data_IF_001749543712
#
_entry.id   IF_001749543712
#
_cell.length_a   1.000
_cell.length_b   1.000
_cell.length_c   1.000
_cell.angle_alpha   90.00
_cell.angle_beta   90.00
_cell.angle_gamma   90.00
#
_symmetry.space_group_name_H-M   'P 1'
#
loop_
_entity.id
_entity.type
_entity.pdbx_description
1 polymer ?
#
# COMPACT_ATOMS: atom_id res chain seq x y z
N UNK A 1 22.17 16.66 -17.66
CA UNK A 1 21.05 17.12 -17.18
C UNK A 1 20.61 16.08 -15.45
N UNK A 2 20.71 16.42 -14.34
CA UNK A 2 20.47 16.00 -12.97
C UNK A 2 19.16 15.93 -12.69
N UNK A 3 18.56 14.56 -13.01
CA UNK A 3 17.50 14.71 -12.41
C UNK A 3 17.31 14.65 -10.75
N UNK A 4 16.66 15.13 -10.35
CA UNK A 4 16.68 15.37 -8.69
C UNK A 4 15.18 15.21 -7.44
N UNK A 5 14.05 14.84 -8.50
CA UNK A 5 12.96 14.79 -8.28
C UNK A 5 12.34 13.38 -8.07
N UNK A 6 12.99 11.94 -7.11
CA UNK A 6 12.75 10.94 -7.18
C UNK A 6 11.45 11.06 -6.37
N UNK A 7 10.70 11.43 -5.64
CA UNK A 7 9.42 11.12 -5.19
C UNK A 7 8.88 11.50 -5.92
N UNK A 8 8.47 11.84 -7.17
CA UNK A 8 7.75 12.16 -8.38
C UNK A 8 7.70 10.70 -9.15
N UNK A 9 8.98 10.46 -9.61
CA UNK A 9 9.48 9.00 -10.07
C UNK A 9 10.65 8.92 -10.38
N UNK A 10 10.79 7.45 -10.34
CA UNK A 10 12.38 7.25 -10.50
C UNK A 10 12.47 6.15 -12.02
N UNK A 11 13.97 6.78 -12.58
CA UNK A 11 14.38 5.94 -13.99
C UNK A 11 14.19 4.71 -13.61
N UNK A 12 13.51 4.15 -14.51
CA UNK A 12 13.66 2.42 -14.66
C UNK A 12 15.02 2.02 -14.74
N UNK A 13 15.47 1.12 -13.91
CA UNK A 13 16.45 0.24 -13.88
C UNK A 13 17.15 -0.45 -15.28
N UNK A 14 17.96 -0.61 -15.42
CA UNK A 14 18.55 -1.52 -16.64
C UNK A 14 17.95 -2.82 -16.35
N UNK A 15 18.15 -3.15 -15.24
CA UNK A 15 17.93 -5.08 -15.08
C UNK A 15 16.05 -4.96 -15.12
N UNK A 16 15.40 -3.79 -14.97
CA UNK A 16 13.94 -3.97 -14.99
C UNK A 16 13.46 -4.07 -16.35
N UNK A 17 13.93 -2.97 -17.21
CA UNK A 17 13.98 -3.08 -18.73
C UNK A 17 14.31 -4.52 -19.10
N UNK A 18 15.60 -4.73 -18.80
CA UNK A 18 15.83 -6.54 -19.52
C UNK A 18 14.85 -7.54 -18.77
N UNK A 19 14.64 -7.81 -17.57
CA UNK A 19 13.63 -8.64 -17.38
C UNK A 19 12.60 -8.45 -18.23
N UNK A 20 11.44 -7.37 -18.41
CA UNK A 20 10.70 -7.13 -19.03
C UNK A 20 10.69 -7.12 -20.19
N UNK A 21 11.74 -7.00 -21.20
CA UNK A 21 11.55 -6.74 -22.67
C UNK A 21 11.20 -8.83 -23.18
N UNK A 22 11.60 -9.60 -22.31
CA UNK A 22 10.98 -10.88 -22.74
C UNK A 22 9.51 -10.75 -23.20
N UNK A 23 8.92 -10.90 -22.21
CA UNK A 23 7.58 -10.75 -22.40
C UNK A 23 6.76 -9.54 -23.07
N UNK A 24 7.64 -8.98 -23.78
CA UNK A 24 7.05 -7.95 -24.79
C UNK A 24 7.13 -8.52 -26.40
N UNK A 25 8.39 -9.00 -26.61
CA UNK A 25 8.93 -9.66 -27.59
C UNK A 25 8.62 -11.21 -27.63
N UNK A 26 8.75 -11.77 -27.18
CA UNK A 26 8.55 -13.33 -27.20
C UNK A 26 7.42 -14.01 -26.12
N UNK A 27 7.78 -13.56 -25.05
CA UNK A 27 6.74 -14.54 -24.10
C UNK A 27 5.43 -13.93 -23.65
N UNK A 28 4.43 -13.98 -24.92
CA UNK A 28 3.98 -12.50 -25.12
C UNK A 28 2.13 -13.38 -24.39
N UNK A 29 2.65 -14.43 -23.89
CA UNK A 29 1.00 -15.51 -23.43
C UNK A 29 -0.13 -15.14 -22.59
N UNK A 30 -0.97 -14.97 -22.40
CA UNK A 30 -2.52 -14.76 -21.95
C UNK A 30 -1.92 -16.44 -20.41
N UNK A 31 -1.73 -15.79 -19.05
CA UNK A 31 -1.61 -16.49 -17.81
C UNK A 31 -2.46 -17.21 -18.03
N UNK A 32 -3.85 -17.02 -18.30
CA UNK A 32 -4.77 -17.72 -17.98
C UNK A 32 -5.06 -19.00 -19.05
N UNK A 33 -4.70 -19.18 -20.25
CA UNK A 33 -4.46 -20.28 -21.02
C UNK A 33 -3.89 -21.16 -20.50
N UNK A 34 -4.63 -22.60 -20.75
CA UNK A 34 -4.13 -23.77 -20.41
C UNK A 34 -3.31 -24.32 -21.15
N UNK A 35 -2.35 -23.82 -22.50
CA UNK A 35 -1.59 -24.30 -23.74
C UNK A 35 0.00 -23.59 -23.01
N UNK A 36 0.85 -24.26 -23.46
CA UNK A 36 1.97 -23.98 -23.37
C UNK A 36 2.68 -22.33 -22.59
N UNK A 37 2.39 -21.56 -23.73
CA UNK A 37 2.32 -20.25 -23.92
C UNK A 37 1.94 -19.18 -22.56
N UNK A 38 0.61 -20.08 -22.89
CA UNK A 38 -0.01 -19.37 -21.19
C UNK A 38 0.32 -19.95 -19.98
N UNK A 39 0.98 -21.31 -20.12
CA UNK A 39 1.87 -21.50 -18.92
C UNK A 39 2.98 -20.86 -18.62
N UNK A 40 4.01 -20.85 -19.53
CA UNK A 40 4.70 -20.26 -19.69
C UNK A 40 4.69 -18.62 -18.89
N UNK A 41 3.71 -17.97 -19.14
CA UNK A 41 3.16 -16.59 -18.72
C UNK A 41 2.94 -16.92 -16.70
N UNK A 42 1.66 -18.09 -17.17
CA UNK A 42 1.43 -18.07 -15.67
C UNK A 42 2.70 -17.93 -14.77
N UNK A 43 3.49 -18.89 -14.89
CA UNK A 43 4.92 -19.28 -14.16
C UNK A 43 5.73 -17.65 -14.02
N UNK A 44 5.81 -17.10 -15.03
CA UNK A 44 6.59 -16.10 -14.97
C UNK A 44 5.87 -14.75 -13.85
N UNK A 45 4.44 -14.88 -13.87
CA UNK A 45 3.52 -14.02 -13.15
C UNK A 45 3.38 -14.28 -11.63
N UNK A 46 3.41 -15.98 -11.74
CA UNK A 46 4.08 -16.40 -10.15
C UNK A 46 5.05 -16.20 -9.22
N UNK A 47 6.79 -16.55 -10.18
CA UNK A 47 7.42 -16.02 -9.61
C UNK A 47 7.80 -14.32 -9.17
N UNK A 48 6.90 -13.48 -9.78
CA UNK A 48 7.00 -12.32 -9.79
C UNK A 48 6.39 -11.90 -8.38
N UNK A 49 4.98 -12.80 -8.35
CA UNK A 49 4.32 -12.45 -6.37
C UNK A 49 5.00 -13.26 -5.65
N UNK A 50 6.02 -14.41 -5.84
CA UNK A 50 6.75 -15.27 -5.10
C UNK A 50 7.65 -14.20 -4.76
N UNK A 51 8.84 -13.39 -5.43
CA UNK A 51 9.40 -12.37 -5.66
C UNK A 51 9.29 -11.07 -4.44
N UNK A 52 8.37 -10.61 -4.56
CA UNK A 52 7.58 -9.48 -4.10
C UNK A 52 7.11 -9.82 -2.61
N UNK A 53 6.33 -11.34 -2.49
CA UNK A 53 6.17 -11.00 -1.49
C UNK A 53 7.08 -11.90 -0.30
N UNK A 54 8.29 -12.30 -0.80
CA UNK A 54 10.16 -12.58 0.00
C UNK A 54 10.00 -11.17 1.11
N UNK A 55 10.14 -10.04 -0.12
CA UNK A 55 10.50 -8.73 -0.18
C UNK A 55 9.91 -8.35 1.19
N UNK A 56 8.38 -8.57 1.22
CA UNK A 56 7.46 -8.18 2.15
C UNK A 56 7.00 -8.71 3.28
N UNK A 57 7.69 -10.14 3.45
CA UNK A 57 7.40 -11.52 4.88
C UNK A 57 6.04 -11.64 4.57
N UNK A 58 5.24 -11.88 3.78
CA UNK A 58 3.99 -12.21 3.05
C UNK A 58 3.75 -13.67 2.37
N UNK A 59 2.99 -14.10 2.03
CA UNK A 59 2.56 -15.37 1.19
C UNK A 59 2.19 -14.69 -0.17
N UNK A 60 2.75 -15.38 -1.34
CA UNK A 60 2.44 -14.73 -2.45
C UNK A 60 0.72 -14.69 -3.38
N UNK A 61 -0.19 -15.23 -1.91
CA UNK A 61 -1.10 -15.26 -2.29
C UNK A 61 -2.12 -13.65 -1.93
N UNK A 62 -1.44 -13.38 -1.37
CA UNK A 62 -1.17 -12.07 -0.19
C UNK A 62 -1.26 -10.68 -1.66
N UNK A 63 -0.41 -11.23 -2.55
CA UNK A 63 0.08 -10.19 -3.46
C UNK A 63 -0.56 -9.81 -4.54
N UNK A 64 -1.49 -8.56 -4.64
CA UNK A 64 -2.65 -8.06 -5.62
C UNK A 64 -1.75 -6.93 -6.98
N UNK A 65 -1.78 -7.99 -7.85
CA UNK A 65 -1.34 -6.67 -8.63
C UNK A 65 -1.98 -5.67 -9.60
N UNK A 66 -2.02 -4.26 -8.83
CA UNK A 66 -2.61 -3.22 -9.93
C UNK A 66 -2.41 -2.44 -10.58
N UNK A 67 -2.64 -1.21 -11.28
CA UNK A 67 -1.99 -0.59 -12.24
C UNK A 67 -1.49 0.58 -12.00
N UNK A 68 -1.19 1.00 -10.19
CA UNK A 68 0.14 1.73 -9.52
C UNK A 68 -0.59 1.34 -8.10
N UNK A 69 -0.46 3.02 -7.14
CA UNK A 69 -0.38 3.20 -6.16
C UNK A 69 -1.62 3.33 -5.60
N UNK A 70 -2.11 4.47 -6.70
CA UNK A 70 -3.77 4.83 -6.43
C UNK A 70 -4.68 3.84 -6.51
N UNK A 71 -4.43 3.15 -7.41
CA UNK A 71 -5.64 1.67 -7.45
C UNK A 71 -5.16 0.77 -6.22
N UNK A 72 -4.16 0.20 -5.86
CA UNK A 72 -3.87 0.23 -4.79
C UNK A 72 -4.60 0.63 -3.61
N UNK A 73 -4.55 1.75 -3.08
CA UNK A 73 -5.51 2.64 -1.67
C UNK A 73 -6.50 2.34 -1.83
N UNK A 74 -6.74 2.32 -3.15
CA UNK A 74 -7.95 2.79 -3.06
C UNK A 74 -8.93 1.65 -2.97
N UNK A 75 -8.00 0.34 -3.90
CA UNK A 75 -8.97 -1.06 -3.27
C UNK A 75 -8.55 -1.68 -1.79
N UNK A 76 -7.88 -0.92 -0.98
CA UNK A 76 -7.48 -1.61 0.16
C UNK A 76 -8.64 -0.87 1.03
N UNK A 77 -8.82 0.76 0.95
CA UNK A 77 -9.81 1.54 1.70
C UNK A 77 -11.19 1.24 1.33
N UNK A 78 -11.97 0.60 0.56
CA UNK A 78 -13.04 0.33 -0.08
C UNK A 78 -12.81 -0.67 0.75
N UNK A 79 -12.46 -1.80 0.23
CA UNK A 79 -12.44 -3.57 0.78
C UNK A 79 -12.79 -3.49 2.60
N UNK A 80 -11.47 -2.81 2.76
CA UNK A 80 -11.77 -2.40 4.57
C UNK A 80 -12.70 -1.89 4.85
N UNK A 81 -13.38 -0.45 4.37
CA UNK A 81 -14.74 0.23 4.62
C UNK A 81 -15.83 -1.13 4.53
N UNK A 82 -15.99 -1.92 3.24
CA UNK A 82 -17.22 -2.85 3.01
C UNK A 82 -17.16 -3.77 4.01
N UNK A 83 -15.82 -4.24 4.28
CA UNK A 83 -15.91 -4.75 5.62
C UNK A 83 -16.08 -4.65 6.76
N UNK A 84 -16.05 -3.77 7.22
CA UNK A 84 -16.21 -3.08 8.47
C UNK A 84 -17.89 -2.76 8.88
N UNK A 85 -18.21 -2.08 7.55
CA UNK A 85 -20.11 -1.47 6.96
C UNK A 85 -20.60 -3.26 7.43
N UNK A 86 -20.63 -4.40 6.84
CA UNK A 86 -20.92 -5.30 7.07
C UNK A 86 -21.17 -5.84 8.47
N UNK A 87 -19.81 -5.57 9.60
CA UNK A 87 -19.56 -5.41 10.80
C UNK A 87 -20.57 -4.08 11.73
N UNK A 88 -21.25 -3.20 10.78
CA UNK A 88 -21.80 -2.52 11.74
C UNK A 88 -20.83 -1.52 11.99
N UNK A 89 -19.49 -1.24 11.23
CA UNK A 89 -18.55 -0.05 12.11
C UNK A 89 -18.36 1.15 10.77
N UNK A 90 -18.44 2.12 10.91
CA UNK A 90 -18.07 3.12 9.94
C UNK A 90 -17.37 3.87 10.09
N UNK A 91 -16.81 4.15 11.14
CA UNK A 91 -15.01 5.00 11.67
C UNK A 91 -14.34 4.53 10.95
N UNK A 92 -13.45 5.47 10.20
CA UNK A 92 -12.18 5.58 9.63
C UNK A 92 -10.90 6.27 10.15
N UNK A 93 -10.06 5.84 10.77
CA UNK A 93 -8.84 6.93 10.88
C UNK A 93 -7.93 7.18 9.88
N UNK A 94 -7.29 8.45 9.70
CA UNK A 94 -6.13 8.75 8.54
C UNK A 94 -5.64 9.65 9.29
N UNK A 95 -4.35 10.41 8.48
CA UNK A 95 -3.87 11.27 8.96
C UNK A 95 -3.78 12.67 7.96
N UNK A 96 -3.82 13.88 7.74
CA UNK A 96 -3.95 15.69 7.39
C UNK A 96 -3.50 15.25 6.26
N UNK A 97 -2.15 14.62 6.56
CA UNK A 97 -0.96 14.75 5.14
C UNK A 97 -0.84 13.81 4.30
N UNK A 98 -2.07 12.98 4.25
CA UNK A 98 -2.10 11.80 3.59
C UNK A 98 -1.39 11.89 1.94
N UNK A 99 -1.23 11.58 0.92
CA UNK A 99 -1.55 11.60 -0.50
C UNK A 99 -3.13 11.48 -1.05
N UNK A 100 -3.06 12.14 -2.36
CA UNK A 100 -4.61 12.29 -2.89
C UNK A 100 -5.30 11.11 -3.00
N UNK A 101 -4.60 10.38 -2.97
CA UNK A 101 -5.55 8.99 -3.62
C UNK A 101 -6.28 8.27 -2.27
N UNK A 102 -5.19 8.54 -1.08
CA UNK A 102 -6.15 8.38 0.32
C UNK A 102 -7.38 9.12 0.73
N UNK A 103 -6.90 10.50 0.27
CA UNK A 103 -7.72 11.41 0.99
C UNK A 103 -9.29 11.68 0.59
N UNK A 104 -8.89 11.49 -1.57
CA UNK A 104 -9.92 11.42 -2.27
C UNK A 104 -11.39 10.49 -1.84
N UNK A 105 -10.86 9.39 -1.91
CA UNK A 105 -11.44 7.42 -1.49
C UNK A 105 -12.00 8.19 0.01
N UNK A 106 -11.07 8.71 1.00
CA UNK A 106 -11.94 9.42 1.86
C UNK A 106 -12.96 10.01 2.17
N UNK A 107 -12.99 11.35 1.66
CA UNK A 107 -14.03 11.75 0.90
C UNK A 107 -14.89 10.94 0.12
N UNK A 108 -14.69 10.08 -0.56
CA UNK A 108 -15.94 9.51 -1.57
C UNK A 108 -16.57 8.14 -0.11
N UNK A 109 -15.84 7.87 0.79
CA UNK A 109 -16.75 7.14 1.71
C UNK A 109 -17.59 8.05 2.88
N UNK A 110 -16.96 9.01 2.80
CA UNK A 110 -17.36 9.87 3.99
C UNK A 110 -18.84 10.32 3.19
N UNK A 111 -18.77 10.42 1.69
CA UNK A 111 -20.30 10.52 0.98
C UNK A 111 -21.22 9.85 1.24
N UNK A 112 -20.57 8.29 1.16
CA UNK A 112 -21.32 7.10 1.45
C UNK A 112 -21.45 6.86 3.21
N UNK A 113 -21.69 7.81 3.95
CA UNK A 113 -21.88 7.48 5.05
C UNK A 113 -20.79 6.77 6.14
N UNK A 114 -19.70 7.17 5.95
CA UNK A 114 -18.38 6.47 7.45
C UNK A 114 -17.93 8.23 7.46
N UNK A 115 -17.91 8.12 8.90
CA UNK A 115 -17.10 8.90 9.48
C UNK A 115 -15.42 8.76 9.46
N UNK A 116 -14.85 9.81 8.97
CA UNK A 116 -13.23 9.68 8.74
C UNK A 116 -13.30 11.35 9.68
N UNK A 117 -12.13 10.51 10.68
CA UNK A 117 -11.15 11.58 11.59
C UNK A 117 -9.77 11.26 11.14
N UNK A 118 -9.51 12.59 10.74
CA UNK A 118 -8.23 13.54 10.18
C UNK A 118 -6.99 13.34 11.28
N UNK A 119 -6.26 12.85 11.74
CA UNK A 119 -5.57 13.31 13.08
C UNK A 119 -4.79 14.02 12.51
N UNK A 120 -4.25 15.29 13.22
CA UNK A 120 -3.07 16.60 13.11
C UNK A 120 -1.91 15.93 12.92
N UNK A 121 -1.04 16.47 12.35
CA UNK A 121 0.54 15.99 12.22
C UNK A 121 1.28 16.97 13.24
N UNK A 122 2.07 16.71 13.88
CA UNK A 122 2.95 17.42 14.46
C UNK A 122 3.67 18.24 13.58
N UNK A 123 4.73 19.10 14.63
CA UNK A 123 5.54 19.82 13.78
C UNK A 123 6.39 19.24 12.89
N UNK A 124 6.89 18.24 13.86
CA UNK A 124 7.89 17.49 12.85
C UNK A 124 7.29 16.33 11.96
N UNK A 125 5.96 16.70 11.74
CA UNK A 125 5.43 15.71 10.15
C UNK A 125 4.67 14.71 10.77
N UNK A 126 4.46 14.33 11.90
CA UNK A 126 4.53 12.49 12.21
C UNK A 126 3.23 12.77 13.12
N UNK A 127 2.62 11.54 13.23
CA UNK A 127 2.18 10.92 14.21
C UNK A 127 2.37 9.64 15.38
N UNK A 128 1.99 10.00 16.46
CA UNK A 128 2.13 8.62 17.20
C UNK A 128 1.10 7.61 17.09
N UNK A 129 1.66 6.65 17.90
CA UNK A 129 1.09 5.07 18.06
C UNK A 129 -0.08 5.67 19.19
N UNK A 130 0.32 6.45 20.34
CA UNK A 130 -0.77 7.05 21.47
C UNK A 130 -2.33 8.03 21.20
N UNK A 131 -1.69 8.56 19.57
CA UNK A 131 -3.02 9.27 19.06
C UNK A 131 -3.52 8.65 18.14
N UNK A 132 -3.57 7.52 17.75
CA UNK A 132 -3.64 6.94 16.70
C UNK A 132 -4.98 5.99 18.15
N UNK A 133 -3.94 5.50 19.05
CA UNK A 133 -4.58 4.44 20.25
C UNK A 133 -6.24 5.01 20.79
N UNK A 134 -5.96 6.64 21.10
CA UNK A 134 -6.77 7.66 21.79
C UNK A 134 -7.80 7.81 20.56
N UNK A 135 -7.73 7.70 19.68
CA UNK A 135 -8.83 8.16 18.33
C UNK A 135 -9.74 6.71 18.03
N UNK A 136 -9.13 5.45 18.47
CA UNK A 136 -9.79 4.02 18.34
C UNK A 136 -11.36 4.45 19.09
N UNK A 137 -11.99 3.82 18.34
CA UNK A 137 -13.77 3.56 18.83
C UNK A 137 -14.13 1.78 18.64
N UNK A 138 -15.26 1.98 19.28
CA UNK A 138 -15.82 0.53 19.02
C UNK A 138 -15.97 0.51 17.95
N UNK A 139 -16.51 1.45 17.19
CA UNK A 139 -16.94 1.61 15.53
C UNK A 139 -16.37 1.68 14.52
N UNK A 140 -14.64 1.95 15.00
CA UNK A 140 -13.58 1.94 14.22
C UNK A 140 -13.42 0.79 13.28
N UNK A 141 -13.22 0.72 11.99
CA UNK A 141 -12.88 -0.51 11.03
C UNK A 141 -11.63 -0.23 10.32
N UNK A 142 -11.08 0.74 10.26
CA UNK A 142 -9.73 1.17 9.47
C UNK A 142 -8.85 2.12 10.38
N UNK A 143 -7.79 1.50 10.98
CA UNK A 143 -7.05 3.04 10.43
C UNK A 143 -5.93 3.33 9.06
N UNK A 144 -5.44 3.84 8.31
CA UNK A 144 -4.50 3.86 7.26
C UNK A 144 -3.83 5.25 7.46
N UNK A 145 -2.85 5.57 7.54
CA UNK A 145 -1.82 5.96 7.48
C UNK A 145 -0.28 5.66 6.57
N UNK A 146 0.08 6.58 5.86
CA UNK A 146 1.17 6.37 4.78
C UNK A 146 2.14 6.28 6.06
N UNK A 147 3.34 5.16 5.33
CA UNK A 147 4.84 5.08 5.78
C UNK A 147 5.63 6.15 6.09
N UNK A 148 5.73 7.03 5.18
CA UNK A 148 6.79 8.22 4.28
C UNK A 148 6.33 9.03 3.97
N UNK A 149 5.86 10.06 4.24
CA UNK A 149 5.52 11.04 3.60
C UNK A 149 6.10 11.69 1.98
N UNK A 150 5.71 11.93 0.98
CA UNK A 150 6.23 12.31 0.01
C UNK A 150 7.15 13.83 -0.33
N UNK A 151 6.50 14.39 0.77
CA UNK A 151 6.99 16.04 0.52
C UNK A 151 7.64 16.49 1.24
N UNK A 152 7.40 16.14 2.84
CA UNK A 152 8.57 16.30 3.82
C UNK A 152 9.53 15.38 4.31
N UNK A 153 8.90 14.28 3.89
CA UNK A 153 10.26 12.85 4.27
C UNK A 153 10.05 12.10 5.69
N UNK A 154 9.38 12.71 6.35
CA UNK A 154 8.86 12.50 7.11
C UNK A 154 8.48 10.82 7.74
N UNK A 155 9.31 10.05 8.39
CA UNK A 155 8.63 8.41 8.52
C UNK A 155 7.91 8.41 9.55
N UNK A 156 6.92 7.72 9.05
CA UNK A 156 5.95 6.99 10.32
C UNK A 156 6.00 6.25 11.29
N UNK A 157 5.83 5.95 12.56
CA UNK A 157 6.02 4.96 13.38
C UNK A 157 5.07 3.75 13.38
N UNK A 158 5.01 3.12 12.05
CA UNK A 158 3.97 2.08 11.26
C UNK A 158 4.08 0.71 12.34
N UNK A 159 5.10 0.08 12.68
CA UNK A 159 4.98 -0.96 13.91
C UNK A 159 4.39 -0.41 15.21
N UNK A 160 4.71 0.47 15.84
CA UNK A 160 3.63 0.57 17.06
C UNK A 160 2.40 1.35 16.43
N UNK A 161 2.05 1.97 15.84
CA UNK A 161 0.53 1.68 15.06
C UNK A 161 -0.38 0.54 14.65
N UNK A 162 0.67 -0.24 14.23
CA UNK A 162 0.22 -1.81 14.19
C UNK A 162 0.06 -2.44 15.05
N UNK A 163 1.18 -2.65 15.99
CA UNK A 163 0.89 -2.97 16.84
C UNK A 163 -0.69 -2.93 17.94
N UNK A 164 -1.01 -1.18 17.81
CA UNK A 164 -2.45 -0.55 18.90
C UNK A 164 -3.30 -0.86 17.65
N UNK A 165 -3.17 -1.57 16.18
CA UNK A 165 -4.38 -1.51 15.83
C UNK A 165 -4.55 -3.20 15.90
N UNK A 166 -3.62 -3.98 16.09
CA UNK A 166 -3.68 -5.53 16.22
C UNK A 166 -4.61 -6.10 17.34
N UNK A 167 -3.78 -4.94 18.74
CA UNK A 167 -4.10 -5.12 19.76
C UNK A 167 -5.92 -5.14 20.10
N UNK A 168 -6.49 -3.73 18.91
CA UNK A 168 -7.77 -3.28 19.16
C UNK A 168 -8.43 -4.01 18.02
N UNK A 169 -7.86 -4.85 17.67
CA UNK A 169 -8.98 -5.83 16.44
C UNK A 169 -9.29 -4.57 15.56
N UNK A 170 -8.76 -3.53 15.23
CA UNK A 170 -8.87 -2.29 13.91
C UNK A 170 -8.12 -2.90 12.46
N UNK A 171 -8.42 -2.68 11.26
CA UNK A 171 -7.33 -3.50 10.07
C UNK A 171 -6.76 -2.08 10.02
N UNK A 172 -5.67 -2.27 9.60
CA UNK A 172 -4.55 -1.38 9.49
C UNK A 172 -3.82 -1.26 8.11
N UNK A 173 -4.06 -0.32 7.03
CA UNK A 173 -3.38 0.25 6.02
C UNK A 173 -2.43 0.85 6.20
N UNK A 174 -0.99 0.91 5.50
CA UNK A 174 -0.25 1.80 5.18
C UNK A 174 -0.14 1.76 3.48
N UNK A 175 0.10 3.47 2.97
CA UNK A 175 0.75 3.69 1.95
C UNK A 175 2.10 4.03 2.13
N UNK A 176 3.02 2.74 1.53
CA UNK A 176 4.24 2.74 1.69
C UNK A 176 4.68 2.84 0.24
N UNK A 177 4.17 3.72 -0.60
CA UNK A 177 4.45 3.91 -2.23
C UNK A 177 5.96 4.75 -2.07
N UNK A 178 6.30 5.44 -0.56
CA UNK A 178 7.39 6.77 -0.35
C UNK A 178 8.45 5.48 0.13
N UNK A 179 8.17 4.26 0.87
CA UNK A 179 8.95 3.54 1.50
C UNK A 179 9.37 2.42 1.28
N UNK A 180 8.30 1.66 0.07
CA UNK A 180 8.47 0.63 -0.20
C UNK A 180 10.77 0.63 -1.36
N UNK A 181 11.22 -0.82 -1.19
CA UNK A 181 12.49 -0.49 -1.99
C UNK A 181 13.42 0.63 -1.24
N UNK A 182 12.79 1.51 -0.35
CA UNK A 182 14.19 2.04 0.42
C UNK A 182 14.12 1.77 2.07
N UNK A 183 13.51 1.48 2.74
CA UNK A 183 13.38 0.71 3.82
C UNK A 183 12.64 -0.96 4.08
N UNK A 184 13.33 -0.96 5.17
CA UNK A 184 13.26 -2.64 5.86
C UNK A 184 11.50 -2.76 5.74
N UNK A 185 11.19 -3.32 5.44
CA UNK A 185 9.18 -3.62 5.42
C UNK A 185 9.13 -4.76 5.74
N UNK A 186 8.30 -4.98 6.76
CA UNK A 186 8.15 -7.02 7.32
C UNK A 186 6.54 -6.65 7.24
N UNK A 187 5.69 -6.87 6.46
CA UNK A 187 4.10 -6.60 6.96
C UNK A 187 3.71 -7.22 8.44
N UNK A 188 4.45 -8.86 8.49
CA UNK A 188 3.75 -9.54 10.11
C UNK A 188 4.49 -8.79 11.22
N UNK A 189 5.89 -8.69 11.10
CA UNK A 189 6.56 -7.68 12.57
C UNK A 189 6.03 -6.23 12.52
N UNK A 190 5.70 -5.68 11.64
CA UNK A 190 4.85 -4.69 11.46
C UNK A 190 3.59 -4.18 11.83
N UNK A 191 3.18 -5.39 11.92
CA UNK A 191 1.41 -5.85 11.92
C UNK A 191 0.32 -4.97 10.72
N UNK A 192 0.82 -5.38 9.29
CA UNK A 192 0.44 -4.31 8.65
C UNK A 192 -0.74 -5.22 7.86
N UNK A 193 -1.82 -5.05 7.66
CA UNK A 193 -3.24 -5.82 6.93
C UNK A 193 -2.57 -5.45 5.54
N UNK A 194 -2.88 -4.28 5.48
CA UNK A 194 -2.58 -3.72 3.65
C UNK A 194 -1.52 -2.98 3.58
N UNK A 195 -1.20 -2.96 2.22
CA UNK A 195 -0.05 -2.61 2.15
C UNK A 195 0.27 -1.85 0.13
N UNK A 196 -0.04 -0.66 0.49
CA UNK A 196 0.37 -0.37 -1.05
C UNK A 196 1.69 0.19 -1.89
N UNK A 197 2.05 -0.08 -2.23
CA UNK A 197 3.07 0.41 -3.01
C UNK A 197 3.14 0.18 -4.62
N UNK A 198 4.20 1.44 -5.31
CA UNK A 198 4.11 1.39 -6.69
C UNK A 198 5.88 1.71 -7.00
N UNK A 199 5.90 0.39 -8.48
CA UNK A 199 7.51 -0.04 -9.03
C UNK A 199 7.81 1.16 -9.26
N UNK A 200 7.20 2.30 -9.67
CA UNK A 200 8.06 3.07 -10.29
C UNK A 200 8.53 3.82 -9.60
N UNK A 201 8.65 4.07 -7.73
CA UNK A 201 9.03 4.86 -7.27
C UNK A 201 10.22 4.11 -6.68
N UNK A 202 10.51 2.99 -6.93
CA UNK A 202 11.81 2.21 -6.69
C UNK A 202 12.19 1.40 -7.81
N UNK A 203 12.83 2.22 -9.18
CA UNK A 203 12.78 1.85 -9.88
C UNK A 203 12.51 0.73 -10.85
N UNK A 204 11.16 0.73 -10.98
CA UNK A 204 10.32 -0.61 -11.82
C UNK A 204 9.57 0.30 -12.71
N UNK A 205 8.71 -0.26 -13.48
CA UNK A 205 7.55 0.50 -14.60
C UNK A 205 6.73 1.46 -13.81
N UNK A 206 6.20 2.20 -14.40
CA UNK A 206 5.15 2.90 -14.52
C UNK A 206 3.96 2.02 -14.83
#
# INVERSE_FOLDING_TARGET
MVYADNAATTKMSRTAIDAMLPYMETHYGNPSSLYRLGQEAAEALQSARETVAACLGCTPREITFTSGGSEADNQALISAARIGERKGKKHIISTAFEHHAILHTLKKLEKEGFEVELLPVGPTGTVTAQQVADAIRPDTCLVTTMYANNEIGSILPIAEIGAVCREKGVLFHTDAVQAAGHLHINVNEQNIDMLSLSGHKFHGPK
#
